data_IF_931205353557
#
_entry.id   IF_931205353557
#
_cell.length_a   1.000
_cell.length_b   1.000
_cell.length_c   1.000
_cell.angle_alpha   90.00
_cell.angle_beta   90.00
_cell.angle_gamma   90.00
#
_symmetry.space_group_name_H-M   'P 1'
#
loop_
_entity.id
_entity.type
_entity.pdbx_description
1 polymer ?
#
# COMPACT_ATOMS: atom_id res chain seq x y z
N UNK A 1 -14.84 -17.90 -31.73
CA UNK A 1 -14.26 -16.17 -31.89
C UNK A 1 -13.05 -16.25 -31.06
N UNK A 2 -11.73 -16.42 -30.79
CA UNK A 2 -11.19 -16.75 -29.79
C UNK A 2 -10.88 -15.06 -29.37
N UNK A 3 -10.94 -15.22 -27.87
CA UNK A 3 -10.53 -13.54 -27.40
C UNK A 3 -9.11 -13.16 -26.89
N UNK A 4 -8.67 -11.92 -26.83
CA UNK A 4 -7.87 -11.54 -26.42
C UNK A 4 -8.03 -11.20 -24.59
N UNK A 5 -7.15 -11.36 -23.78
CA UNK A 5 -7.09 -11.50 -22.33
C UNK A 5 -8.02 -10.30 -21.99
N UNK A 6 -8.79 -9.84 -21.07
CA UNK A 6 -10.29 -9.34 -20.49
C UNK A 6 -9.23 -7.42 -20.54
N UNK A 7 -9.24 -6.65 -20.07
CA UNK A 7 -8.95 -5.51 -19.95
C UNK A 7 -8.70 -5.18 -18.55
N UNK A 8 -9.63 -6.14 -17.57
CA UNK A 8 -9.96 -5.80 -15.79
C UNK A 8 -8.95 -6.82 -15.73
N UNK A 9 -8.25 -8.02 -16.15
CA UNK A 9 -7.36 -8.74 -15.95
C UNK A 9 -6.05 -8.14 -15.07
N UNK A 10 -5.58 -8.99 -14.09
CA UNK A 10 -4.45 -8.53 -13.54
C UNK A 10 -3.41 -8.01 -14.40
N UNK A 11 -2.65 -7.33 -13.74
CA UNK A 11 -1.30 -6.52 -14.87
C UNK A 11 -0.42 -7.44 -15.03
N UNK A 12 0.05 -8.36 -14.34
CA UNK A 12 0.54 -9.66 -14.50
C UNK A 12 0.36 -10.11 -15.81
N UNK A 13 -1.18 -10.49 -15.59
CA UNK A 13 -1.50 -11.57 -16.58
C UNK A 13 -1.45 -11.11 -18.37
N UNK A 14 -2.07 -9.64 -17.97
CA UNK A 14 -2.17 -8.70 -19.71
C UNK A 14 -0.22 -8.80 -19.95
N UNK A 15 0.34 -8.36 -19.09
CA UNK A 15 1.87 -8.21 -19.68
C UNK A 15 1.76 -9.74 -20.08
N UNK A 16 2.05 -10.64 -19.30
CA UNK A 16 2.53 -12.03 -19.77
C UNK A 16 1.92 -12.58 -21.36
N UNK A 17 0.56 -12.15 -21.43
CA UNK A 17 -0.11 -12.54 -22.89
C UNK A 17 0.78 -11.61 -23.88
N UNK A 18 1.05 -10.11 -23.66
CA UNK A 18 1.89 -9.23 -24.65
C UNK A 18 3.02 -10.01 -24.82
N UNK A 19 3.94 -10.29 -24.06
CA UNK A 19 5.27 -10.85 -23.73
C UNK A 19 5.33 -12.02 -24.43
N UNK A 20 4.41 -13.37 -24.47
CA UNK A 20 4.11 -14.61 -24.71
C UNK A 20 3.49 -14.49 -26.88
N UNK A 21 2.73 -13.28 -26.84
CA UNK A 21 2.22 -12.79 -28.33
C UNK A 21 3.76 -12.25 -28.75
N UNK A 22 4.28 -11.37 -28.12
CA UNK A 22 6.01 -11.10 -28.93
C UNK A 22 6.76 -11.96 -29.39
N UNK A 23 7.14 -13.13 -28.46
CA UNK A 23 7.74 -14.02 -29.09
C UNK A 23 7.14 -14.97 -29.71
N UNK A 24 5.48 -15.29 -29.53
CA UNK A 24 5.19 -16.08 -30.99
C UNK A 24 5.25 -15.51 -32.11
N UNK A 25 5.12 -14.29 -32.18
CA UNK A 25 5.17 -13.26 -33.69
C UNK A 25 6.41 -13.15 -33.67
N UNK A 26 7.67 -13.32 -33.06
CA UNK A 26 8.99 -13.27 -33.17
C UNK A 26 9.25 -14.37 -34.06
N UNK A 27 8.88 -16.04 -33.21
CA UNK A 27 9.05 -16.78 -33.90
C UNK A 27 8.47 -17.54 -35.22
N UNK A 28 7.60 -16.74 -35.69
CA UNK A 28 6.83 -16.64 -36.93
C UNK A 28 7.84 -15.89 -38.19
N UNK A 29 7.97 -14.79 -37.69
CA UNK A 29 8.57 -14.02 -38.28
C UNK A 29 7.81 -13.43 -39.29
N UNK A 30 8.84 -12.14 -40.44
CA UNK A 30 7.78 -12.08 -41.50
C UNK A 30 6.88 -10.68 -40.97
N UNK A 31 6.05 -9.92 -41.45
CA UNK A 31 5.41 -9.27 -41.19
C UNK A 31 4.34 -9.18 -40.00
N UNK A 32 4.11 -10.82 -39.66
CA UNK A 32 3.65 -10.78 -37.82
C UNK A 32 4.82 -10.13 -37.01
N UNK A 33 6.14 -10.22 -37.19
CA UNK A 33 7.38 -10.46 -36.51
C UNK A 33 7.33 -8.39 -36.38
N UNK A 34 7.15 -8.22 -37.53
CA UNK A 34 7.04 -6.28 -37.95
C UNK A 34 6.01 -6.16 -37.24
N UNK A 35 4.63 -6.10 -37.25
CA UNK A 35 4.05 -5.38 -36.25
C UNK A 35 4.07 -5.73 -35.12
N UNK A 36 4.38 -6.96 -34.85
CA UNK A 36 4.09 -6.73 -33.05
C UNK A 36 5.49 -6.38 -32.31
N UNK A 37 6.48 -6.14 -33.04
CA UNK A 37 7.54 -5.45 -32.68
C UNK A 37 7.17 -3.97 -32.78
N UNK A 38 6.48 -3.50 -33.48
CA UNK A 38 6.17 -2.12 -33.68
C UNK A 38 5.02 -1.75 -32.93
N UNK A 39 4.37 -2.69 -32.18
CA UNK A 39 3.26 -1.90 -31.42
C UNK A 39 3.32 -2.07 -29.95
N UNK A 40 3.78 -3.52 -29.74
CA UNK A 40 4.49 -4.26 -28.49
C UNK A 40 5.51 -4.11 -27.38
N UNK A 41 6.94 -3.96 -28.33
CA UNK A 41 7.93 -3.31 -27.59
C UNK A 41 7.71 -2.18 -27.59
N UNK A 42 7.25 -1.10 -27.26
CA UNK A 42 7.60 0.21 -26.88
C UNK A 42 6.61 0.22 -25.51
N UNK A 43 5.82 -0.57 -25.22
CA UNK A 43 4.42 -0.94 -24.27
C UNK A 43 5.43 -1.57 -23.03
N UNK A 44 6.30 -2.32 -23.64
CA UNK A 44 6.67 -3.27 -22.56
C UNK A 44 8.15 -2.54 -22.32
N UNK A 45 8.46 -2.05 -22.74
CA UNK A 45 10.05 -0.87 -22.16
C UNK A 45 9.31 0.12 -21.69
N UNK A 46 8.15 0.57 -21.22
CA UNK A 46 7.87 1.28 -20.56
C UNK A 46 7.27 0.68 -19.14
N UNK A 47 6.66 -0.56 -19.25
CA UNK A 47 6.03 -1.32 -18.13
C UNK A 47 7.16 -1.99 -17.41
N UNK A 48 8.91 -2.73 -18.18
CA UNK A 48 9.54 -2.57 -17.42
C UNK A 48 10.51 -1.27 -16.76
N UNK A 49 10.53 -0.42 -17.27
CA UNK A 49 10.73 1.03 -16.84
C UNK A 49 10.01 1.04 -15.35
N UNK A 50 8.84 0.93 -15.43
CA UNK A 50 8.20 1.57 -14.27
C UNK A 50 8.38 0.59 -13.10
N UNK A 51 8.25 -1.49 -13.88
CA UNK A 51 8.47 -2.27 -12.67
C UNK A 51 9.71 -1.94 -12.27
N UNK A 52 10.64 -1.80 -12.57
CA UNK A 52 12.27 -1.45 -12.10
C UNK A 52 12.34 -0.12 -10.89
N UNK A 53 11.32 1.12 -11.26
CA UNK A 53 11.58 2.07 -11.03
C UNK A 53 10.11 1.43 -8.90
N UNK A 54 9.17 0.77 -9.15
CA UNK A 54 8.40 0.68 -8.18
C UNK A 54 9.47 -0.32 -7.67
N UNK A 55 9.95 -1.11 -8.02
CA UNK A 55 10.57 -2.37 -7.31
C UNK A 55 11.95 -1.59 -6.25
N UNK A 56 12.43 -0.79 -7.19
CA UNK A 56 13.20 0.33 -5.98
C UNK A 56 12.24 1.35 -4.97
N UNK A 57 11.17 1.91 -5.36
CA UNK A 57 10.76 2.31 -4.65
C UNK A 57 10.57 1.49 -2.82
N UNK A 58 10.01 0.07 -3.57
CA UNK A 58 9.39 -0.84 -2.91
C UNK A 58 10.87 -0.97 -1.66
N UNK A 59 11.93 -1.25 -2.04
CA UNK A 59 12.72 -1.83 -1.61
C UNK A 59 13.20 -0.08 -0.37
N UNK A 60 13.06 0.59 -1.01
CA UNK A 60 13.21 2.01 -0.27
C UNK A 60 12.36 1.99 1.00
N UNK A 61 10.90 1.28 0.97
CA UNK A 61 9.83 2.00 1.81
C UNK A 61 9.47 0.73 2.87
N UNK A 62 9.97 -0.69 2.71
CA UNK A 62 10.12 -1.69 3.29
C UNK A 62 10.53 -1.42 4.82
N UNK A 63 12.12 -1.23 4.44
CA UNK A 63 12.45 -0.97 5.50
C UNK A 63 12.05 0.13 6.68
N UNK A 64 11.64 0.98 6.48
CA UNK A 64 10.63 2.44 6.81
C UNK A 64 9.45 1.74 7.41
N UNK A 65 8.76 1.32 6.80
CA UNK A 65 7.32 0.67 7.27
C UNK A 65 8.09 -0.12 8.44
N UNK A 66 8.73 -1.13 8.45
CA UNK A 66 9.36 -1.81 9.55
C UNK A 66 10.24 -1.00 10.46
N UNK A 67 10.31 -0.20 10.50
CA UNK A 67 10.66 0.96 11.90
C UNK A 67 9.64 1.47 12.35
N UNK A 68 8.69 2.12 11.59
CA UNK A 68 7.55 2.84 12.42
C UNK A 68 6.60 1.51 12.83
N UNK A 69 6.40 0.39 12.50
CA UNK A 69 5.68 -0.58 13.79
C UNK A 69 6.60 -0.85 14.71
N UNK A 70 7.77 -1.39 14.80
CA UNK A 70 9.12 -0.95 15.80
C UNK A 70 8.99 0.19 16.56
N UNK A 71 8.32 1.34 16.40
CA UNK A 71 8.38 2.39 17.26
C UNK A 71 6.84 2.61 17.75
N UNK A 72 5.86 2.08 16.68
CA UNK A 72 4.49 1.81 17.47
C UNK A 72 4.48 1.23 18.51
N UNK A 73 5.28 -0.20 18.27
CA UNK A 73 5.23 -0.90 19.78
C UNK A 73 6.36 -0.36 20.79
N UNK A 74 6.71 0.42 20.69
CA UNK A 74 7.71 1.01 21.99
C UNK A 74 6.83 2.26 22.04
N UNK A 75 5.69 3.05 21.39
CA UNK A 75 5.34 4.11 22.11
C UNK A 75 3.69 3.55 23.08
N UNK A 76 3.32 2.12 22.10
CA UNK A 76 2.49 1.01 23.07
C UNK A 76 2.82 0.54 24.40
N UNK A 77 4.66 -0.09 24.16
CA UNK A 77 4.84 -0.53 25.70
C UNK A 77 5.21 1.33 26.86
N UNK A 78 5.52 1.82 26.35
CA UNK A 78 5.45 3.71 26.94
C UNK A 78 4.19 4.09 26.98
N UNK A 79 3.09 3.95 26.54
CA UNK A 79 1.53 4.04 26.64
C UNK A 79 1.06 3.27 27.83
N UNK A 80 1.16 2.32 28.13
CA UNK A 80 0.86 0.98 29.01
C UNK A 80 1.50 1.06 30.09
N UNK A 81 2.92 1.63 29.87
CA UNK A 81 3.21 1.76 31.19
C UNK A 81 2.75 3.08 32.16
N UNK A 82 2.74 4.43 31.14
CA UNK A 82 2.17 5.70 31.76
C UNK A 82 0.64 5.13 31.90
N UNK A 83 0.06 4.50 31.84
CA UNK A 83 -1.38 4.50 32.06
C UNK A 83 -1.74 3.25 33.48
N UNK A 84 -0.51 2.32 33.61
CA UNK A 84 0.06 1.57 34.88
C UNK A 84 0.13 2.38 36.00
N UNK A 85 1.19 3.33 35.82
CA UNK A 85 1.76 4.71 36.51
C UNK A 85 0.75 5.67 37.30
N UNK A 86 -0.46 5.84 36.37
CA UNK A 86 -1.18 7.01 36.60
C UNK A 86 -2.61 5.75 37.30
N UNK A 87 -3.00 4.85 37.09
CA UNK A 87 -3.79 3.88 37.43
C UNK A 87 -3.32 4.11 38.83
N UNK A 88 -2.16 3.24 39.05
CA UNK A 88 -1.29 3.55 40.58
C UNK A 88 -1.35 4.54 41.35
N UNK A 89 -1.12 5.83 41.12
CA UNK A 89 -1.02 7.10 41.67
C UNK A 89 -2.53 7.55 42.11
N UNK A 90 -3.44 7.14 41.24
CA UNK A 90 -4.75 7.44 42.02
C UNK A 90 -5.45 6.45 42.73
N UNK A 91 -5.05 5.19 42.87
CA UNK A 91 -5.22 4.39 43.93
C UNK A 91 -6.09 3.49 43.44
N UNK A 92 -5.39 2.71 42.09
CA UNK A 92 -6.12 1.44 41.67
C UNK A 92 -7.47 1.51 41.78
N UNK A 93 -8.70 2.54 41.26
CA UNK A 93 -9.70 2.23 41.33
C UNK A 93 -10.36 1.33 40.52
N UNK A 94 -11.44 0.71 40.96
CA UNK A 94 -12.56 -0.34 40.00
C UNK A 94 -13.37 0.07 38.92
N UNK A 95 -13.92 1.77 39.53
CA UNK A 95 -14.19 2.62 38.40
C UNK A 95 -13.98 4.15 38.40
N UNK A 96 -13.75 5.08 37.73
CA UNK A 96 -13.12 6.21 38.14
C UNK A 96 -13.72 7.11 36.76
N UNK A 97 -14.51 8.54 37.06
CA UNK A 97 -14.97 8.90 36.08
C UNK A 97 -13.81 9.73 35.89
N UNK A 98 -12.69 10.48 36.25
CA UNK A 98 -11.32 11.20 35.50
C UNK A 98 -10.92 10.31 34.50
N UNK A 99 -10.69 8.96 35.64
CA UNK A 99 -9.79 7.63 34.59
C UNK A 99 -10.32 7.54 33.64
N UNK A 100 -11.70 7.89 33.61
CA UNK A 100 -12.49 7.29 31.55
C UNK A 100 -12.91 8.52 30.59
N UNK A 101 -12.20 9.93 31.17
CA UNK A 101 -12.21 10.87 30.58
C UNK A 101 -10.68 11.15 29.89
N UNK A 102 -9.69 10.69 31.01
CA UNK A 102 -8.54 10.53 30.41
C UNK A 102 -7.92 9.31 29.33
N UNK A 103 -8.67 8.25 29.32
CA UNK A 103 -8.80 7.22 28.91
C UNK A 103 -9.95 7.26 28.06
N UNK A 104 -11.11 7.67 26.99
CA UNK A 104 -11.97 7.06 26.39
C UNK A 104 -11.73 5.88 25.55
N UNK A 105 -12.31 5.37 26.14
CA UNK A 105 -12.84 4.00 25.19
C UNK A 105 -11.46 3.00 26.45
N UNK A 106 -10.67 3.40 27.24
CA UNK A 106 -9.66 2.53 27.75
C UNK A 106 -8.03 3.27 26.92
N UNK A 107 -7.14 2.57 27.26
CA UNK A 107 -5.58 2.87 26.60
C UNK A 107 -5.58 2.20 25.26
N UNK A 108 -6.46 1.54 24.96
CA UNK A 108 -6.20 0.68 23.45
C UNK A 108 -6.63 1.86 22.41
N UNK A 109 -7.18 2.70 22.79
CA UNK A 109 -7.39 4.18 22.02
C UNK A 109 -6.72 4.53 21.36
N UNK A 110 -5.76 4.98 22.35
CA UNK A 110 -4.45 5.57 21.85
C UNK A 110 -2.95 4.59 21.50
N UNK A 111 -3.42 3.13 21.20
CA UNK A 111 -2.44 2.10 20.73
C UNK A 111 -2.96 2.65 18.83
N UNK A 112 -2.20 1.25 18.47
CA UNK A 112 -2.40 1.03 17.01
C UNK A 112 -3.86 1.27 17.28
N UNK A 113 -4.92 1.40 16.62
CA UNK A 113 -6.37 1.11 16.35
C UNK A 113 -6.42 0.51 15.65
N UNK A 114 -7.73 -0.60 16.50
CA UNK A 114 -8.40 -1.94 15.69
C UNK A 114 -8.43 -1.51 13.28
N UNK A 115 -8.07 -0.24 13.10
CA UNK A 115 -8.02 -0.29 11.79
C UNK A 115 -6.63 -0.40 10.86
N UNK A 116 -5.46 -0.44 11.73
CA UNK A 116 -4.01 -0.47 11.69
C UNK A 116 -3.45 0.76 10.91
N UNK A 117 -4.44 1.97 11.81
CA UNK A 117 -3.67 3.01 11.67
C UNK A 117 -2.54 3.92 12.41
N UNK A 118 -1.37 3.47 12.18
CA UNK A 118 -0.15 3.34 12.23
C UNK A 118 0.33 4.82 12.53
N UNK A 119 -0.36 5.69 11.19
CA UNK A 119 -0.01 6.89 10.97
C UNK A 119 -0.76 8.51 11.81
N UNK A 120 -1.70 7.49 12.73
CA UNK A 120 -2.67 8.82 12.94
C UNK A 120 -1.86 8.78 14.93
N UNK A 121 -1.51 7.53 15.34
CA UNK A 121 -1.45 7.14 17.12
C UNK A 121 -0.28 8.56 17.28
N UNK A 122 0.53 8.81 16.88
CA UNK A 122 1.97 9.94 17.13
C UNK A 122 0.55 11.49 17.56
N UNK A 123 -0.64 12.00 16.60
CA UNK A 123 -1.48 12.92 16.75
C UNK A 123 -2.36 12.40 18.19
N UNK A 124 -3.41 11.24 18.16
CA UNK A 124 -3.56 10.57 19.64
C UNK A 124 -2.68 11.11 20.55
N UNK A 125 -1.65 10.18 20.66
CA UNK A 125 -0.41 10.79 21.86
C UNK A 125 -0.44 11.94 22.33
N UNK A 126 -0.13 13.02 21.74
CA UNK A 126 -0.15 14.25 21.64
C UNK A 126 -1.19 14.95 22.30
N UNK A 127 -2.62 14.83 21.72
CA UNK A 127 -3.53 14.91 22.57
C UNK A 127 -3.78 14.24 23.99
N UNK A 128 -3.52 12.88 24.10
CA UNK A 128 -3.20 12.87 25.63
C UNK A 128 -2.53 13.00 26.23
N UNK A 129 -0.63 13.71 26.15
CA UNK A 129 0.00 14.05 26.75
C UNK A 129 -0.36 15.24 27.34
N UNK A 130 -1.02 16.32 26.43
CA UNK A 130 -2.25 17.74 26.39
C UNK A 130 -3.44 17.42 27.69
N UNK A 131 -3.83 16.42 27.80
CA UNK A 131 -4.86 15.97 28.70
C UNK A 131 -4.35 15.76 30.47
N UNK A 132 -3.39 14.75 30.10
CA UNK A 132 -2.70 14.80 31.42
C UNK A 132 -2.39 15.80 32.19
N UNK A 133 -0.97 16.56 30.76
CA UNK A 133 -0.68 17.77 31.31
C UNK A 133 -1.35 18.83 31.96
N UNK A 134 -2.81 19.07 31.82
CA UNK A 134 -3.92 20.01 32.17
C UNK A 134 -4.62 19.41 33.55
N UNK A 135 -4.15 18.53 34.14
CA UNK A 135 -4.30 18.10 35.88
C UNK A 135 -5.91 17.83 35.94
N UNK A 136 -6.72 17.25 34.99
CA UNK A 136 -8.48 16.68 34.90
C UNK A 136 -8.05 15.84 36.03
N UNK A 137 -7.32 14.57 36.30
CA UNK A 137 -7.97 13.92 37.69
C UNK A 137 -7.49 14.25 38.80
N UNK A 138 -8.33 14.52 39.83
CA UNK A 138 -8.28 15.23 41.24
C UNK A 138 -7.10 14.26 42.25
N UNK A 139 -7.11 13.55 42.06
CA UNK A 139 -6.17 12.69 42.92
C UNK A 139 -4.15 12.47 42.17
N UNK A 140 -4.74 12.69 40.81
CA UNK A 140 -3.42 12.86 40.34
C UNK A 140 -2.38 14.00 40.71
N UNK A 141 -1.27 14.06 41.27
CA UNK A 141 -0.47 15.10 41.57
C UNK A 141 -0.06 15.44 40.16
N UNK A 142 0.21 17.06 40.28
CA UNK A 142 0.53 18.02 39.10
C UNK A 142 1.93 17.22 38.62
N UNK A 143 2.68 17.10 39.06
CA UNK A 143 3.91 16.70 38.89
C UNK A 143 4.14 14.95 38.60
N UNK A 144 3.51 14.47 38.77
CA UNK A 144 2.68 13.06 38.31
C UNK A 144 2.12 13.20 36.92
N UNK A 145 1.07 14.13 36.74
CA UNK A 145 0.42 14.23 35.60
C UNK A 145 1.50 15.18 34.49
N UNK A 146 2.46 15.78 34.42
CA UNK A 146 3.43 16.27 34.05
C UNK A 146 4.60 15.29 33.16
N UNK A 147 5.26 14.60 34.53
CA UNK A 147 6.06 13.64 34.34
C UNK A 147 5.59 12.44 32.95
N UNK A 148 3.96 12.04 33.47
CA UNK A 148 3.46 10.99 32.37
C UNK A 148 3.12 11.66 31.20
N UNK A 149 2.72 13.27 31.06
CA UNK A 149 2.60 13.56 30.10
C UNK A 149 4.16 13.73 29.26
N UNK A 150 5.28 14.10 29.75
CA UNK A 150 6.20 14.28 29.19
C UNK A 150 6.93 12.81 28.65
N UNK A 151 6.81 11.70 29.30
CA UNK A 151 6.91 10.54 28.85
C UNK A 151 5.72 9.90 27.57
N UNK A 152 4.89 10.24 27.73
CA UNK A 152 3.81 10.04 26.16
C UNK A 152 3.90 10.78 24.95
N UNK A 153 4.75 12.09 25.55
CA UNK A 153 5.04 13.24 24.57
C UNK A 153 6.20 13.05 23.74
N UNK A 154 7.08 12.38 23.99
CA UNK A 154 8.63 11.40 23.88
C UNK A 154 8.01 11.03 22.94
N UNK A 155 7.08 10.08 23.67
CA UNK A 155 6.95 8.39 22.63
C UNK A 155 6.18 9.23 21.11
N UNK A 156 5.12 10.09 21.07
CA UNK A 156 4.84 10.84 20.29
C UNK A 156 5.33 11.22 19.34
N UNK A 157 6.50 12.05 19.81
CA UNK A 157 7.49 12.95 18.76
C UNK A 157 8.34 11.53 18.03
N UNK A 158 9.16 10.75 18.82
CA UNK A 158 9.53 9.61 18.47
C UNK A 158 8.93 8.91 17.48
N UNK A 159 7.70 8.58 17.35
CA UNK A 159 6.69 7.76 16.46
C UNK A 159 6.44 8.83 15.07
N UNK A 160 5.98 10.07 15.72
CA UNK A 160 5.87 10.85 14.39
C UNK A 160 6.97 11.36 13.47
N UNK A 161 8.24 11.33 14.44
CA UNK A 161 9.69 11.54 13.14
C UNK A 161 9.82 10.15 12.36
N UNK A 162 9.65 8.75 12.41
CA UNK A 162 9.25 7.74 11.91
C UNK A 162 8.56 7.83 10.61
N UNK A 163 7.24 8.03 11.38
CA UNK A 163 6.10 8.04 10.42
C UNK A 163 6.21 9.34 8.98
N UNK A 164 7.03 10.68 9.51
CA UNK A 164 7.04 11.73 8.57
C UNK A 164 8.23 10.74 7.25
N UNK A 165 9.11 10.43 7.91
CA UNK A 165 9.96 9.80 6.98
C UNK A 165 9.50 8.92 5.67
N UNK A 166 8.36 7.98 6.19
CA UNK A 166 8.24 6.99 5.72
C UNK A 166 6.91 7.92 4.58
N UNK A 167 6.34 8.83 4.60
CA UNK A 167 5.37 9.53 4.02
C UNK A 167 5.66 9.88 2.19
N UNK A 168 7.02 10.59 2.10
CA UNK A 168 7.02 10.20 0.77
C UNK A 168 7.50 9.14 -0.07
N UNK A 169 8.27 7.84 0.38
CA UNK A 169 8.52 6.25 0.03
C UNK A 169 7.14 5.89 -0.28
N UNK A 170 6.17 5.91 0.54
CA UNK A 170 4.68 5.06 0.66
C UNK A 170 3.76 5.73 -0.73
N UNK A 171 3.92 7.17 -0.51
CA UNK A 171 3.19 7.81 -1.65
C UNK A 171 4.15 7.42 -3.43
N UNK A 172 5.35 7.46 -3.11
CA UNK A 172 6.10 7.25 -4.57
C UNK A 172 5.79 5.92 -5.27
N UNK A 173 4.93 4.82 -3.85
CA UNK A 173 5.43 3.43 -4.31
C UNK A 173 4.14 3.39 -4.64
N UNK A 174 2.84 3.76 -4.16
CA UNK A 174 1.17 3.82 -4.51
C UNK A 174 1.01 4.19 -5.83
N UNK A 175 1.32 5.71 -6.49
CA UNK A 175 1.88 6.40 -7.54
C UNK A 175 2.02 5.84 -8.58
N UNK A 176 3.55 4.99 -8.35
CA UNK A 176 4.02 3.63 -9.63
C UNK A 176 3.29 2.73 -8.89
N UNK A 177 2.28 2.17 -8.19
CA UNK A 177 1.64 1.13 -8.42
C UNK A 177 0.26 1.33 -9.36
N UNK A 178 -0.55 2.32 -9.19
CA UNK A 178 -1.28 3.22 -10.42
C UNK A 178 -0.61 3.19 -11.56
N UNK A 179 0.86 3.73 -11.84
CA UNK A 179 1.48 3.77 -12.98
C UNK A 179 1.37 2.61 -13.52
N UNK A 180 1.80 1.51 -13.22
CA UNK A 180 2.00 0.00 -13.65
C UNK A 180 0.67 -0.54 -14.00
N UNK A 181 -0.30 0.06 -13.49
CA UNK A 181 -1.96 -0.75 -13.49
C UNK A 181 -2.19 0.10 -15.16
N UNK A 182 -1.43 1.36 -15.32
CA UNK A 182 -1.80 1.85 -15.89
C UNK A 182 -1.17 1.34 -17.52
N UNK A 183 -0.02 1.14 -17.21
CA UNK A 183 0.46 0.44 -18.02
C UNK A 183 0.18 -0.51 -18.98
N UNK A 184 -0.06 -1.40 -17.85
CA UNK A 184 -0.61 -3.03 -18.31
C UNK A 184 -2.12 -2.86 -19.21
N UNK A 185 -3.23 -1.54 -18.96
CA UNK A 185 -4.14 -0.91 -19.55
C UNK A 185 -3.90 -0.98 -21.00
N UNK A 186 -2.51 -0.01 -21.20
CA UNK A 186 -2.53 0.32 -22.73
C UNK A 186 -1.58 -0.95 -22.99
N UNK A 187 -1.13 -1.67 -22.83
CA UNK A 187 -0.45 -2.88 -23.35
C UNK A 187 -1.89 -3.71 -23.54
N UNK A 188 -2.65 -4.01 -23.30
CA UNK A 188 -3.97 -4.72 -23.39
C UNK A 188 -4.61 -3.81 -24.82
N UNK A 189 -4.68 -2.72 -24.57
CA UNK A 189 -4.72 -2.04 -25.59
C UNK A 189 -4.31 -2.23 -27.09
N UNK A 190 -2.60 -2.16 -27.27
CA UNK A 190 -2.02 -2.56 -28.09
C UNK A 190 -2.16 -3.73 -28.58
N UNK A 191 -2.40 -4.55 -27.56
CA UNK A 191 -2.93 -6.20 -27.92
C UNK A 191 -3.86 -6.39 -28.46
N UNK A 192 -4.88 -5.48 -28.12
CA UNK A 192 -6.56 -5.53 -29.40
C UNK A 192 -6.25 -5.19 -30.49
N UNK A 193 -5.37 -3.90 -30.76
CA UNK A 193 -5.04 -3.17 -31.84
C UNK A 193 -4.14 -4.06 -32.69
N UNK A 194 -3.20 -4.79 -32.14
CA UNK A 194 -2.04 -5.76 -33.29
C UNK A 194 -3.20 -6.72 -33.76
N UNK A 195 -3.95 -7.30 -32.93
CA UNK A 195 -5.33 -8.62 -33.71
C UNK A 195 -6.28 -7.50 -34.47
N UNK A 196 -6.22 -6.57 -34.66
CA UNK A 196 -7.43 -5.64 -35.64
C UNK A 196 -6.16 -5.54 -36.80
N UNK A 197 -5.06 -5.31 -36.59
CA UNK A 197 -3.82 -4.92 -37.61
C UNK A 197 -3.91 -6.18 -38.35
N UNK A 198 -3.43 -7.22 -37.43
CA UNK A 198 -3.47 -8.66 -38.27
C UNK A 198 -4.54 -9.14 -39.32
N UNK A 199 -5.37 -8.92 -38.99
CA UNK A 199 -6.99 -8.80 -39.92
C UNK A 199 -6.56 -7.99 -41.20
N UNK A 200 -6.52 -6.99 -40.74
CA UNK A 200 -6.24 -5.82 -41.97
C UNK A 200 -5.23 -6.32 -42.67
N UNK A 201 -4.26 -6.97 -42.24
CA UNK A 201 -2.86 -7.41 -43.42
C UNK A 201 -3.21 -8.66 -43.96
N UNK A 202 -4.47 -9.72 -43.61
CA UNK A 202 -4.87 -10.64 -44.03
C UNK A 202 -5.08 -11.75 -43.40
N UNK A 203 -4.07 -11.65 -42.50
CA UNK A 203 -4.04 -13.08 -41.55
C UNK A 203 -5.24 -13.63 -41.38
N UNK A 204 -5.14 -14.86 -41.46
CA UNK A 204 -6.05 -15.76 -40.95
C UNK A 204 -6.65 -16.06 -39.16
N UNK A 205 -8.05 -16.45 -38.68
CA UNK A 205 -8.16 -16.50 -37.22
C UNK A 205 -7.13 -17.59 -36.96
N UNK A 206 -6.90 -18.37 -37.79
CA UNK A 206 -6.03 -19.42 -36.99
C UNK A 206 -4.49 -19.15 -37.02
N UNK A 207 -3.69 -18.27 -37.84
CA UNK A 207 -2.33 -17.56 -38.07
C UNK A 207 -2.63 -16.98 -36.41
N UNK A 208 -3.48 -16.05 -36.53
CA UNK A 208 -3.69 -14.95 -35.35
C UNK A 208 -3.45 -15.10 -34.15
N UNK A 209 -3.92 -16.71 -33.62
CA UNK A 209 -4.80 -17.65 -32.99
C UNK A 209 -3.27 -17.92 -32.04
N UNK A 210 -2.16 -18.85 -33.08
CA UNK A 210 -1.25 -19.36 -32.84
C UNK A 210 -0.21 -18.03 -32.81
N UNK A 211 -0.16 -16.74 -32.50
CA UNK A 211 0.57 -15.81 -32.07
C UNK A 211 -0.46 -14.92 -30.76
N UNK A 212 -1.37 -14.66 -30.81
CA UNK A 212 -1.76 -14.66 -29.42
C UNK A 212 -3.02 -15.26 -28.98
N UNK A 213 -2.34 -15.86 -27.60
CA UNK A 213 -3.27 -16.50 -26.33
C UNK A 213 -4.67 -16.24 -26.65
N UNK A 214 -5.06 -17.24 -27.14
CA UNK A 214 -6.89 -17.37 -26.66
C UNK A 214 -7.27 -17.68 -25.22
N UNK A 215 -8.11 -16.84 -24.55
CA UNK A 215 -8.25 -17.01 -23.09
C UNK A 215 -9.56 -17.47 -22.90
N UNK A 216 -10.41 -17.76 -23.98
CA UNK A 216 -11.25 -18.56 -24.09
C UNK A 216 -12.54 -17.58 -23.46
N UNK A 217 -13.70 -17.60 -23.55
CA UNK A 217 -14.91 -16.84 -22.76
C UNK A 217 -14.77 -17.75 -21.43
N UNK A 218 -14.74 -16.99 -20.17
CA UNK A 218 -14.91 -17.52 -18.95
C UNK A 218 -16.36 -17.92 -19.04
N UNK A 219 -16.65 -19.37 -18.31
CA UNK A 219 -17.37 -19.69 -18.46
C UNK A 219 -18.92 -18.93 -17.15
N UNK A 220 -19.66 -18.32 -17.46
CA UNK A 220 -20.49 -17.90 -16.22
C UNK A 220 -20.69 -18.63 -15.46
N UNK A 221 -20.07 -18.85 -14.21
CA UNK A 221 -21.05 -19.27 -13.01
C UNK A 221 -21.94 -19.02 -13.45
N UNK A 222 -22.97 -19.82 -13.50
CA UNK A 222 -24.46 -19.86 -12.86
C UNK A 222 -24.91 -19.48 -11.78
#
# INVERSE_FOLDING_TARGET
>A
MGEVIRKDAPADDIIGDVRATLQSASAKGGSLRELAEQRLVPVLTLFDGVEAQRNAARSEAEPLLAKVEAESARADDALGKVADDVWNAVGRPTADPALSILFPGGMAYFADHEDGDITGQPDRLEVLAQLLGSGIHPKLSLDKAQAAAAEVKSAAAALRSTVEATRLPLERLSVLDRIRAAVAKSAHIELVHLKRLYKAAGFSEAEIHGVIPDRGRARRRL
#
